data_IF_665678126497
#
_entry.id   IF_665678126497
#
_cell.length_a   1.000
_cell.length_b   1.000
_cell.length_c   1.000
_cell.angle_alpha   90.00
_cell.angle_beta   90.00
_cell.angle_gamma   90.00
#
_symmetry.space_group_name_H-M   'P 1'
#
loop_
_entity.id
_entity.type
_entity.pdbx_description
1 polymer ?
#
# COMPACT_ATOMS: atom_id res chain seq x y z
N UNK A 1 -15.17 -60.62 8.98
CA UNK A 1 -15.20 -59.07 9.27
C UNK A 1 -14.48 -58.97 10.65
N UNK A 2 -13.31 -57.83 10.40
CA UNK A 2 -13.03 -56.85 11.76
C UNK A 2 -11.32 -56.28 11.49
N UNK A 3 -12.06 -55.12 10.53
CA UNK A 3 -10.55 -54.35 9.74
C UNK A 3 -10.48 -52.94 11.07
N UNK A 4 -9.85 -53.89 12.21
CA UNK A 4 -9.02 -52.67 12.98
C UNK A 4 -8.56 -51.50 12.66
N UNK A 5 -9.75 -50.04 12.39
CA UNK A 5 -9.14 -48.58 11.95
C UNK A 5 -8.27 -48.19 12.82
N UNK A 6 -7.02 -48.52 13.03
CA UNK A 6 -5.96 -47.61 13.29
C UNK A 6 -6.46 -45.58 12.77
N UNK A 7 -6.91 -45.15 13.48
CA UNK A 7 -7.39 -43.78 13.09
C UNK A 7 -5.58 -43.43 13.96
N UNK A 8 -4.86 -43.25 12.96
CA UNK A 8 -3.52 -42.25 13.50
C UNK A 8 -3.79 -41.09 14.02
N UNK A 9 -4.29 -40.67 15.04
CA UNK A 9 -3.64 -39.28 15.68
C UNK A 9 -2.88 -38.39 15.17
N UNK A 10 -2.85 -37.85 13.05
CA UNK A 10 -2.39 -37.13 13.68
C UNK A 10 -2.35 -35.28 14.03
N UNK A 11 -2.23 -35.43 15.22
CA UNK A 11 -2.36 -33.88 15.56
C UNK A 11 -0.91 -33.38 14.95
N UNK A 12 -1.11 -32.96 13.81
CA UNK A 12 -0.25 -31.13 12.99
C UNK A 12 -0.09 -30.33 14.19
N UNK A 13 0.90 -30.40 14.78
CA UNK A 13 1.28 -29.36 15.27
C UNK A 13 1.88 -28.33 13.82
N UNK A 14 0.59 -27.56 13.74
CA UNK A 14 1.25 -26.60 12.70
C UNK A 14 1.94 -25.47 13.07
N UNK A 15 2.77 -25.72 12.65
CA UNK A 15 3.87 -24.26 13.45
C UNK A 15 3.06 -23.02 13.34
N UNK A 16 2.36 -22.15 14.64
CA UNK A 16 2.13 -21.06 14.42
C UNK A 16 3.23 -20.20 13.86
N UNK A 17 3.56 -20.07 12.16
CA UNK A 17 3.98 -18.78 11.59
C UNK A 17 3.31 -17.26 12.39
N UNK A 18 4.42 -17.15 13.24
CA UNK A 18 3.92 -15.82 13.41
C UNK A 18 4.41 -14.56 12.34
N UNK A 19 3.84 -13.77 12.61
CA UNK A 19 4.02 -12.63 11.23
C UNK A 19 5.09 -11.83 11.35
N UNK A 20 5.77 -11.93 10.43
CA UNK A 20 7.17 -11.03 10.92
C UNK A 20 7.15 -9.84 10.34
N UNK A 21 7.46 -9.05 11.47
CA UNK A 21 7.08 -7.76 11.88
C UNK A 21 8.26 -6.85 10.88
N UNK A 22 7.96 -5.49 10.32
CA UNK A 22 8.59 -4.77 9.13
C UNK A 22 7.99 -3.03 9.43
N UNK A 23 9.08 -3.25 10.47
CA UNK A 23 8.26 -1.12 11.28
C UNK A 23 9.75 -0.86 9.82
N UNK A 24 8.29 0.05 9.28
CA UNK A 24 9.25 1.09 8.64
C UNK A 24 10.51 2.08 8.50
N UNK A 25 10.54 2.50 10.30
CA UNK A 25 12.01 3.10 10.70
C UNK A 25 13.32 2.35 10.70
N UNK A 26 13.14 1.03 10.53
CA UNK A 26 13.95 0.04 10.34
C UNK A 26 14.66 -0.23 8.80
N UNK A 27 14.01 0.45 8.11
CA UNK A 27 14.48 0.59 6.81
C UNK A 27 14.80 2.10 6.48
N UNK A 28 14.92 2.99 7.75
CA UNK A 28 15.75 4.17 7.22
C UNK A 28 14.25 5.11 6.83
N UNK A 29 13.02 4.89 7.51
CA UNK A 29 11.91 6.21 7.17
C UNK A 29 12.30 6.75 8.49
N UNK A 30 12.23 8.36 8.47
CA UNK A 30 12.15 9.39 9.63
C UNK A 30 11.19 9.60 10.41
N UNK A 31 10.13 9.82 9.97
CA UNK A 31 8.56 10.09 9.81
C UNK A 31 8.42 11.07 10.59
N UNK A 32 9.00 12.15 10.23
CA UNK A 32 8.59 13.42 10.82
C UNK A 32 7.86 14.29 9.66
N UNK A 33 7.23 13.78 8.90
CA UNK A 33 6.18 14.43 8.13
C UNK A 33 6.62 15.08 6.99
N UNK A 34 7.95 15.53 6.77
CA UNK A 34 8.36 16.45 5.68
C UNK A 34 9.84 15.43 4.59
N UNK A 35 10.48 14.73 5.55
CA UNK A 35 11.27 13.81 4.78
C UNK A 35 10.87 12.83 3.94
N UNK A 36 11.08 12.68 2.68
CA UNK A 36 10.52 11.76 1.36
C UNK A 36 10.97 10.32 1.91
N UNK A 37 9.66 9.38 2.79
CA UNK A 37 10.18 7.69 3.59
C UNK A 37 9.75 7.00 2.47
N UNK A 38 9.86 7.36 0.59
CA UNK A 38 9.11 6.32 -0.06
C UNK A 38 9.79 5.23 -0.70
N UNK A 39 11.41 5.32 -0.54
CA UNK A 39 12.16 4.81 -0.71
C UNK A 39 12.04 3.53 0.82
N UNK A 40 11.83 4.01 2.33
CA UNK A 40 11.75 3.12 3.44
C UNK A 40 10.37 2.44 3.33
N UNK A 41 9.44 3.14 3.30
CA UNK A 41 8.35 2.51 2.76
C UNK A 41 8.12 1.31 2.22
N UNK A 42 8.64 1.42 0.91
CA UNK A 42 8.73 0.66 -0.23
C UNK A 42 9.67 -0.44 0.19
N UNK A 43 10.51 -0.38 0.99
CA UNK A 43 11.74 -1.63 1.08
C UNK A 43 10.81 -2.02 2.18
N UNK A 44 10.32 -1.69 3.13
CA UNK A 44 9.63 -2.56 4.19
C UNK A 44 8.59 -3.71 3.42
N UNK A 45 8.05 -2.77 2.69
CA UNK A 45 7.00 -3.68 1.82
C UNK A 45 7.59 -5.12 1.24
N UNK A 46 9.04 -4.67 0.37
CA UNK A 46 9.42 -5.41 -0.74
C UNK A 46 9.79 -6.58 0.35
N UNK A 47 10.61 -6.42 1.70
CA UNK A 47 10.74 -7.36 2.81
C UNK A 47 10.00 -8.30 2.97
N UNK A 48 8.71 -7.53 3.52
CA UNK A 48 7.18 -8.32 3.47
C UNK A 48 6.90 -9.45 2.46
N UNK A 49 7.11 -8.71 1.35
CA UNK A 49 6.81 -9.18 -0.20
C UNK A 49 7.80 -11.01 -0.20
N UNK A 50 8.97 -10.42 -0.11
CA UNK A 50 9.87 -11.52 -0.58
C UNK A 50 9.89 -12.07 0.67
N UNK A 51 9.29 -12.43 2.07
CA UNK A 51 8.95 -13.28 2.94
C UNK A 51 7.44 -13.82 2.95
N UNK A 52 7.49 -14.02 2.07
CA UNK A 52 5.73 -14.30 1.71
C UNK A 52 4.20 -14.06 2.29
N UNK A 53 4.67 -12.42 3.10
CA UNK A 53 3.72 -11.85 3.68
C UNK A 53 4.38 -11.33 4.70
N UNK A 54 3.52 -10.74 6.28
CA UNK A 54 3.82 -10.56 7.15
C UNK A 54 3.08 -9.04 7.50
N UNK A 55 3.56 -8.22 8.79
CA UNK A 55 2.85 -7.14 9.45
C UNK A 55 3.90 -5.54 8.82
N UNK A 56 4.00 -4.78 8.12
CA UNK A 56 4.56 -3.99 7.79
C UNK A 56 3.74 -2.81 8.82
N UNK A 57 4.97 -2.13 9.63
CA UNK A 57 4.61 -1.11 10.90
C UNK A 57 4.73 0.12 11.11
N UNK A 58 3.73 0.80 10.58
CA UNK A 58 3.94 2.39 10.79
C UNK A 58 3.75 2.95 12.20
N UNK A 59 4.66 2.86 13.37
CA UNK A 59 4.32 3.71 14.67
C UNK A 59 3.57 4.89 15.05
N UNK A 60 3.05 4.90 15.86
CA UNK A 60 2.33 5.79 16.54
C UNK A 60 3.38 7.02 16.95
N UNK A 61 2.70 8.21 17.08
CA UNK A 61 3.96 9.53 17.14
C UNK A 61 4.74 9.86 15.78
N UNK A 62 4.13 9.19 14.88
CA UNK A 62 5.64 9.30 13.52
C UNK A 62 4.49 9.79 12.22
N UNK A 63 4.63 10.31 11.31
CA UNK A 63 3.73 11.00 9.97
C UNK A 63 5.18 10.60 9.14
N UNK A 64 4.96 9.68 8.36
CA UNK A 64 5.47 9.34 7.26
C UNK A 64 4.81 9.55 5.53
N UNK A 65 5.65 10.94 5.34
CA UNK A 65 5.28 11.49 4.07
C UNK A 65 5.82 10.27 2.80
N UNK A 66 5.07 10.22 2.42
CA UNK A 66 5.24 8.82 1.20
C UNK A 66 5.09 9.38 0.27
N UNK A 67 5.84 9.02 -1.04
CA UNK A 67 4.90 8.05 -2.61
C UNK A 67 3.52 7.03 -2.34
N UNK A 68 3.45 6.56 -4.05
CA UNK A 68 2.97 5.14 -3.88
C UNK A 68 3.72 3.89 -3.15
N UNK A 69 2.70 2.75 -2.78
CA UNK A 69 3.20 1.83 -2.57
C UNK A 69 2.68 0.46 -3.14
N UNK A 70 3.11 -0.66 -2.68
CA UNK A 70 2.38 -1.48 -3.53
C UNK A 70 2.07 -2.56 -2.18
N UNK A 71 1.03 -3.29 -1.67
CA UNK A 71 0.58 -4.28 -0.86
C UNK A 71 0.22 -5.76 -1.30
N UNK A 72 1.17 -6.61 -1.54
CA UNK A 72 1.06 -8.01 -1.41
C UNK A 72 0.13 -8.59 -1.14
N UNK A 73 0.48 -10.18 -1.06
CA UNK A 73 -0.55 -11.13 -0.22
C UNK A 73 0.01 -11.25 1.13
N UNK A 74 -0.83 -11.44 1.98
CA UNK A 74 -0.87 -12.06 3.54
C UNK A 74 0.20 -10.87 4.35
N UNK A 75 0.07 -9.32 3.85
CA UNK A 75 0.48 -8.03 4.66
C UNK A 75 -0.57 -7.77 5.35
N UNK A 76 -0.16 -7.64 6.72
CA UNK A 76 -1.00 -6.84 7.23
C UNK A 76 -0.12 -5.65 7.53
N UNK A 77 -1.27 -4.31 7.03
CA UNK A 77 -0.28 -3.04 6.83
C UNK A 77 -1.27 -2.28 8.48
N UNK A 78 -0.10 -2.01 9.65
CA UNK A 78 -0.84 -1.59 10.55
C UNK A 78 -0.12 -0.26 11.06
N UNK A 79 -1.22 0.45 10.65
CA UNK A 79 -0.89 2.33 10.80
C UNK A 79 -1.42 2.31 11.61
N UNK A 80 -0.49 2.98 12.81
CA UNK A 80 -0.57 3.48 13.96
C UNK A 80 -0.23 4.83 14.50
N UNK A 81 0.56 5.43 13.76
CA UNK A 81 1.14 6.75 13.05
C UNK A 81 0.11 6.99 12.01
N UNK A 82 1.06 7.84 10.99
CA UNK A 82 0.09 9.22 10.27
C UNK A 82 1.10 8.61 8.68
N UNK A 83 0.23 7.70 7.85
CA UNK A 83 0.51 7.82 6.39
C UNK A 83 0.32 9.05 5.75
N UNK A 84 1.17 10.17 5.29
CA UNK A 84 1.20 11.47 4.35
C UNK A 84 1.11 11.50 2.87
N UNK A 85 0.15 11.27 2.03
CA UNK A 85 0.29 11.19 0.59
C UNK A 85 1.25 12.47 0.06
N UNK A 86 2.56 12.04 -0.41
CA UNK A 86 2.94 13.30 -0.96
C UNK A 86 2.70 14.32 -2.28
N UNK A 87 2.97 15.20 -2.21
CA UNK A 87 2.47 16.12 -3.42
C UNK A 87 3.23 16.23 -4.80
N UNK A 88 3.90 15.41 -4.60
CA UNK A 88 5.37 15.38 -5.32
C UNK A 88 4.90 14.10 -6.41
N UNK A 89 4.32 14.63 -7.62
CA UNK A 89 3.29 13.62 -8.73
C UNK A 89 4.44 12.44 -9.14
N UNK A 90 5.86 13.05 -9.16
CA UNK A 90 6.98 11.95 -9.61
C UNK A 90 6.66 10.86 -8.62
N UNK A 91 6.16 11.15 -7.45
CA UNK A 91 5.91 9.90 -6.02
C UNK A 91 4.99 8.59 -6.31
N UNK A 92 4.66 8.89 -7.80
CA UNK A 92 3.62 8.38 -7.95
C UNK A 92 3.29 7.66 -9.39
N UNK A 93 3.93 6.48 -9.75
CA UNK A 93 4.25 6.07 -11.06
C UNK A 93 2.81 5.72 -11.51
N UNK A 94 3.17 5.42 -13.36
CA UNK A 94 2.17 5.56 -14.27
C UNK A 94 1.52 3.82 -14.61
N UNK A 95 0.96 3.45 -14.03
CA UNK A 95 0.23 2.10 -14.03
C UNK A 95 -0.92 1.79 -15.18
N UNK A 96 -1.23 0.37 -15.79
CA UNK A 96 -2.47 0.40 -16.18
C UNK A 96 -3.83 0.50 -15.42
N UNK A 97 -4.75 0.86 -16.33
CA UNK A 97 -5.92 0.69 -15.61
C UNK A 97 -6.45 -0.39 -15.03
N UNK A 98 -6.90 -0.33 -13.64
CA UNK A 98 -7.15 -1.47 -13.05
C UNK A 98 -8.51 -1.83 -13.66
N UNK A 99 -8.87 -2.93 -13.91
CA UNK A 99 -9.98 -4.08 -14.86
C UNK A 99 -11.23 -3.34 -14.40
N UNK A 100 -11.37 -2.81 -12.85
CA UNK A 100 -12.95 -2.32 -12.33
C UNK A 100 -13.14 -1.29 -12.33
N UNK A 101 -12.21 0.07 -13.21
CA UNK A 101 -12.52 1.04 -13.26
C UNK A 101 -13.58 1.85 -14.16
N UNK A 102 -13.75 0.66 -15.17
CA UNK A 102 -14.31 0.81 -16.05
C UNK A 102 -14.25 1.66 -17.46
N UNK A 103 -15.15 2.54 -18.53
CA UNK A 103 -14.86 3.70 -19.25
C UNK A 103 -15.34 4.57 -18.62
N UNK A 104 -15.83 4.56 -17.36
CA UNK A 104 -16.25 5.60 -16.56
C UNK A 104 -15.24 6.63 -16.17
N UNK A 105 -15.07 7.38 -16.72
CA UNK A 105 -13.79 8.49 -16.63
C UNK A 105 -14.86 9.31 -15.44
N UNK A 106 -14.86 8.94 -13.88
CA UNK A 106 -15.64 9.32 -12.90
C UNK A 106 -15.25 10.69 -12.31
N UNK A 107 -14.16 11.18 -12.93
CA UNK A 107 -13.65 12.09 -12.43
C UNK A 107 -12.43 13.28 -13.39
N UNK A 108 -13.23 13.06 -14.63
CA UNK A 108 -12.29 13.73 -16.06
C UNK A 108 -10.96 14.13 -15.73
N UNK A 109 -10.32 13.29 -15.47
CA UNK A 109 -8.76 13.56 -15.04
C UNK A 109 -7.76 12.59 -15.54
N UNK A 110 -7.11 12.31 -17.04
CA UNK A 110 -5.84 12.53 -17.77
C UNK A 110 -5.88 10.66 -17.59
N UNK A 111 -6.99 9.74 -18.19
CA UNK A 111 -6.46 8.66 -18.27
C UNK A 111 -6.57 8.59 -19.72
N UNK A 112 -5.40 9.04 -20.38
CA UNK A 112 -4.73 8.72 -21.31
C UNK A 112 -4.68 7.06 -21.84
N UNK A 113 -4.81 6.66 -23.17
CA UNK A 113 -4.66 5.03 -23.17
C UNK A 113 -4.65 4.03 -22.48
N UNK A 114 -5.62 4.08 -21.28
CA UNK A 114 -5.77 3.17 -20.44
C UNK A 114 -4.63 3.32 -19.39
N UNK A 115 -4.24 4.01 -19.46
CA UNK A 115 -2.79 4.50 -17.84
C UNK A 115 -3.31 5.32 -17.17
N UNK A 116 -2.77 5.46 -15.70
CA UNK A 116 -3.12 6.18 -14.85
C UNK A 116 -2.50 6.19 -13.54
N UNK A 117 -2.18 7.45 -12.58
CA UNK A 117 -1.37 7.39 -11.39
C UNK A 117 -2.03 6.34 -10.66
N UNK A 118 -0.28 5.90 -10.08
CA UNK A 118 -0.95 5.05 -9.17
C UNK A 118 -1.95 5.32 -7.92
N UNK A 119 -2.73 4.59 -7.18
CA UNK A 119 -2.85 4.94 -5.95
C UNK A 119 -1.75 5.06 -4.55
N UNK A 120 -2.25 5.67 -4.11
CA UNK A 120 -1.30 6.18 -2.60
C UNK A 120 -1.39 4.62 -2.02
N UNK A 121 -1.79 3.94 -1.69
CA UNK A 121 -1.97 2.87 -1.47
C UNK A 121 -2.67 1.76 -1.87
N UNK A 122 -1.86 0.97 -3.13
CA UNK A 122 -2.58 0.21 -3.96
C UNK A 122 -1.99 -1.21 -3.95
N UNK A 123 -3.26 -2.12 -4.38
CA UNK A 123 -2.44 -3.93 -4.39
C UNK A 123 -3.63 -3.70 -5.75
N UNK A 124 -2.75 -5.25 -6.34
CA UNK A 124 -3.41 -5.80 -7.62
C UNK A 124 -3.14 -7.40 -7.37
N UNK A 125 -4.32 -7.90 -7.94
CA UNK A 125 -4.10 -9.56 -7.87
C UNK A 125 -3.49 -10.13 -6.34
N UNK A 126 -3.85 -9.68 -5.13
CA UNK A 126 -3.23 -10.24 -3.84
C UNK A 126 -4.74 -10.46 -3.21
N UNK A 127 -4.20 -11.17 -1.91
CA UNK A 127 -5.19 -12.32 -1.36
C UNK A 127 -4.72 -11.87 0.09
N UNK A 128 -5.52 -12.10 1.31
CA UNK A 128 -5.67 -11.70 2.70
C UNK A 128 -4.52 -10.64 3.00
N UNK A 129 -5.55 -9.27 3.12
CA UNK A 129 -4.59 -7.95 3.03
C UNK A 129 -5.46 -7.36 4.15
N UNK A 130 -4.69 -7.33 5.13
CA UNK A 130 -5.42 -6.30 6.23
C UNK A 130 -4.84 -5.06 6.70
N UNK A 131 -5.39 -3.75 6.69
CA UNK A 131 -5.18 -2.55 7.33
C UNK A 131 -5.60 -2.48 8.46
N UNK A 132 -4.62 -2.05 9.59
CA UNK A 132 -5.50 -1.91 11.14
C UNK A 132 -4.29 -0.96 11.74
N UNK A 133 -4.22 -0.65 13.06
CA UNK A 133 -3.36 -0.24 13.86
C UNK A 133 -4.43 1.35 14.33
N UNK A 134 -5.55 1.84 13.99
CA UNK A 134 -6.26 2.72 14.10
C UNK A 134 -5.36 4.21 14.18
N UNK A 135 -4.36 4.08 13.13
CA UNK A 135 -3.82 5.80 12.87
C UNK A 135 -5.01 5.97 11.77
N UNK A 136 -3.81 7.38 10.83
CA UNK A 136 -4.55 8.03 9.83
C UNK A 136 -3.55 7.55 8.59
N UNK A 137 -4.57 7.49 7.60
CA UNK A 137 -3.96 7.18 5.97
C UNK A 137 -4.59 8.51 5.59
N UNK A 138 -3.71 9.65 5.52
CA UNK A 138 -3.94 11.10 4.42
C UNK A 138 -3.39 11.09 3.39
N UNK A 139 -4.62 11.08 1.93
CA UNK A 139 -3.81 10.84 0.81
C UNK A 139 -3.23 12.76 0.13
N UNK A 140 -3.70 13.49 1.19
CA UNK A 140 -3.38 14.74 0.66
C UNK A 140 -4.43 15.20 -0.26
N UNK A 141 -5.32 14.90 -0.18
CA UNK A 141 -6.39 15.21 -1.49
C UNK A 141 -6.65 16.98 -1.39
N UNK A 142 -6.66 17.86 -0.71
CA UNK A 142 -7.22 19.01 -1.36
C UNK A 142 -6.29 19.47 -2.09
N UNK A 143 -4.92 19.35 -2.35
CA UNK A 143 -3.91 19.74 -2.85
C UNK A 143 -4.23 19.67 -4.60
N UNK A 144 -4.91 17.60 -4.01
CA UNK A 144 -4.76 17.27 -5.65
C UNK A 144 -5.88 18.05 -6.02
N UNK A 145 -7.19 18.05 -5.58
CA UNK A 145 -8.85 18.99 -6.39
C UNK A 145 -7.93 20.28 -6.59
N UNK A 146 -7.66 21.17 -5.79
CA UNK A 146 -7.07 22.26 -6.37
C UNK A 146 -6.01 22.03 -7.73
N UNK A 147 -4.95 21.48 -7.62
CA UNK A 147 -3.94 21.46 -8.89
C UNK A 147 -4.73 21.07 -10.03
N UNK A 148 -5.80 20.02 -9.67
CA UNK A 148 -6.49 19.77 -10.97
C UNK A 148 -7.61 20.97 -11.75
N UNK A 149 -8.35 21.41 -10.56
CA UNK A 149 -9.36 22.54 -10.55
C UNK A 149 -8.47 24.07 -12.07
N UNK A 150 -7.25 23.98 -11.53
CA UNK A 150 -6.17 25.34 -11.69
C UNK A 150 -5.74 24.62 -13.36
N UNK A 151 -5.81 23.33 -13.63
CA UNK A 151 -5.19 22.78 -14.84
C UNK A 151 -3.73 23.32 -14.86
N UNK A 152 -3.54 22.75 -13.51
CA UNK A 152 -1.73 23.30 -13.21
C UNK A 152 -0.75 22.14 -13.38
N UNK A 153 0.23 22.22 -13.83
CA UNK A 153 1.38 20.78 -13.62
C UNK A 153 1.48 20.60 -11.90
N UNK A 154 1.43 19.45 -11.71
CA UNK A 154 1.57 18.37 -12.20
C UNK A 154 0.01 17.41 -12.33
N UNK A 155 -0.82 18.50 -12.63
CA UNK A 155 -2.06 17.41 -12.69
C UNK A 155 -2.69 18.42 -14.13
N UNK A 156 -2.00 18.99 -14.71
CA UNK A 156 -2.88 19.41 -15.91
C UNK A 156 -2.99 17.99 -16.66
N UNK A 157 -4.37 17.84 -17.65
CA UNK A 157 -4.09 16.84 -18.29
C UNK A 157 -3.32 16.41 -19.33
N UNK A 158 -2.42 15.48 -19.63
CA UNK A 158 -1.99 14.89 -20.51
C UNK A 158 -2.02 15.59 -21.60
N UNK A 159 -1.81 16.49 -22.75
CA UNK A 159 -2.33 16.78 -24.14
C UNK A 159 -3.50 17.63 -24.35
N UNK A 160 -3.19 18.81 -23.53
CA UNK A 160 -4.45 19.81 -23.82
C UNK A 160 -3.36 21.01 -25.19
#
# INVERSE_FOLDING_TARGET
MEVFRLLFNFLFLLPFIKAQDYNVINFGAVGDGNTDDTQAVRAAMAAANHSHGGRVIFDAGYTFLTGCFNISSNVILDVRGKILGSINASNYEIIPLLPFYGNDTHDGGGYTNGMTKQPLVYSYNANNITITGGGVIDGNGPYWYDCRYKDQPPCAPYGR
#
